data_IF_908172885627
#
_entry.id   IF_908172885627
#
_cell.length_a   1.000
_cell.length_b   1.000
_cell.length_c   1.000
_cell.angle_alpha   90.00
_cell.angle_beta   90.00
_cell.angle_gamma   90.00
#
_symmetry.space_group_name_H-M   'P 1'
#
loop_
_entity.id
_entity.type
_entity.pdbx_description
1 polymer ?
#
# COMPACT_ATOMS: atom_id res chain seq x y z
N UNK A 1 17.92 0.73 9.33
CA UNK A 1 17.04 1.66 8.59
C UNK A 1 16.38 2.32 9.82
N UNK A 2 16.01 3.62 9.13
CA UNK A 2 14.56 4.10 10.41
C UNK A 2 13.22 4.17 9.24
N UNK A 3 11.90 3.62 10.28
CA UNK A 3 10.89 3.23 9.59
C UNK A 3 10.39 4.53 8.43
N UNK A 4 10.97 5.83 8.63
CA UNK A 4 10.87 6.53 8.07
C UNK A 4 11.55 6.59 6.49
N UNK A 5 12.85 5.83 6.70
CA UNK A 5 13.35 5.95 5.18
C UNK A 5 12.89 5.16 4.27
N UNK A 6 12.20 3.88 5.27
CA UNK A 6 11.68 2.79 4.25
C UNK A 6 10.25 3.55 3.95
N UNK A 7 9.25 3.71 4.75
CA UNK A 7 8.27 4.58 4.22
C UNK A 7 8.72 5.78 2.81
N UNK A 8 9.38 6.01 3.07
CA UNK A 8 9.34 7.15 1.86
C UNK A 8 10.15 6.19 0.78
N UNK A 9 10.96 5.35 0.58
CA UNK A 9 11.50 4.20 -0.17
C UNK A 9 10.19 3.84 -1.02
N UNK A 10 9.24 3.17 0.05
CA UNK A 10 8.77 1.82 -0.46
C UNK A 10 7.69 3.12 -1.04
N UNK A 11 7.25 4.94 -0.90
CA UNK A 11 6.08 5.17 -1.72
C UNK A 11 6.88 5.50 -3.15
N UNK A 12 8.03 5.96 -2.65
CA UNK A 12 8.63 6.08 -4.46
C UNK A 12 8.60 5.54 -5.33
N UNK A 13 8.57 4.28 -5.09
CA UNK A 13 8.60 2.60 -5.80
C UNK A 13 6.90 2.90 -6.49
N UNK A 14 6.55 2.75 -5.41
CA UNK A 14 5.06 2.39 -5.43
C UNK A 14 4.48 3.77 -6.43
N UNK A 15 4.63 4.90 -6.17
CA UNK A 15 3.98 5.62 -6.93
C UNK A 15 4.77 5.83 -8.31
N UNK A 16 5.84 5.68 -8.65
CA UNK A 16 6.63 5.27 -9.90
C UNK A 16 5.52 4.43 -10.86
N UNK A 17 5.42 3.23 -10.26
CA UNK A 17 4.25 1.98 -10.84
C UNK A 17 3.41 2.67 -10.77
N UNK A 18 2.22 3.10 -10.14
CA UNK A 18 1.17 3.78 -9.70
C UNK A 18 1.03 4.98 -9.28
N UNK A 19 0.59 5.92 -10.58
CA UNK A 19 0.47 7.41 -10.51
C UNK A 19 -0.69 7.80 -9.58
N UNK A 20 -1.78 6.41 -8.81
CA UNK A 20 -2.77 7.20 -8.41
C UNK A 20 -2.42 6.94 -6.76
N UNK A 21 -1.41 6.58 -6.60
CA UNK A 21 -1.03 6.40 -5.03
C UNK A 21 -0.67 7.71 -4.32
N UNK A 22 -1.56 7.83 -3.28
CA UNK A 22 -1.71 8.69 -2.73
C UNK A 22 -0.34 9.27 -1.50
N UNK A 23 -0.83 8.20 -0.63
CA UNK A 23 -0.14 7.86 0.39
C UNK A 23 0.22 6.90 0.93
N UNK A 24 1.77 6.51 2.05
CA UNK A 24 1.55 5.32 2.58
C UNK A 24 1.85 5.74 3.68
N UNK A 25 1.56 4.42 4.65
CA UNK A 25 2.41 4.59 6.21
C UNK A 25 2.59 3.03 6.71
N UNK A 26 3.62 3.22 6.91
CA UNK A 26 4.14 2.14 7.84
C UNK A 26 3.68 2.25 9.57
N UNK A 27 3.26 1.04 9.94
CA UNK A 27 2.29 0.42 10.84
C UNK A 27 3.45 -0.10 11.75
N UNK A 28 4.23 -1.19 10.89
CA UNK A 28 5.89 -1.65 11.55
C UNK A 28 6.66 -1.97 10.16
N UNK A 29 7.58 -2.69 11.17
CA UNK A 29 8.60 -2.92 9.97
C UNK A 29 8.32 -3.96 9.08
N UNK A 30 7.28 -5.07 9.67
CA UNK A 30 6.76 -5.85 8.47
C UNK A 30 5.11 -5.42 7.90
N UNK A 31 4.52 -4.39 8.18
CA UNK A 31 3.48 -3.97 7.87
C UNK A 31 3.40 -2.52 7.64
N UNK A 32 2.73 -2.01 6.33
CA UNK A 32 2.16 -1.01 5.73
C UNK A 32 1.32 -0.59 4.92
N UNK A 33 0.70 0.17 4.76
CA UNK A 33 -0.88 0.95 4.71
C UNK A 33 -0.93 1.99 2.90
N UNK A 34 -1.38 1.11 2.17
CA UNK A 34 -1.58 1.91 0.95
C UNK A 34 -2.71 2.72 0.39
N UNK A 35 -2.71 4.09 0.76
CA UNK A 35 -3.93 4.77 0.33
C UNK A 35 -3.92 5.22 -0.96
N UNK A 36 -4.90 5.17 -1.95
CA UNK A 36 -5.09 5.42 -3.84
C UNK A 36 -6.49 5.43 -4.02
N UNK A 37 -6.37 5.57 -4.84
CA UNK A 37 -8.22 5.15 -5.79
C UNK A 37 -8.35 4.16 -5.26
N UNK A 38 -9.46 3.37 -5.80
CA UNK A 38 -10.38 2.20 -5.96
C UNK A 38 -9.39 1.39 -7.02
N UNK A 39 -9.40 1.69 -8.19
CA UNK A 39 -8.65 1.66 -9.36
C UNK A 39 -7.50 0.92 -9.17
N UNK A 40 -6.78 2.80 -8.95
CA UNK A 40 -5.55 1.76 -8.06
C UNK A 40 -5.14 0.89 -7.09
N UNK A 41 -6.40 1.13 -6.21
CA UNK A 41 -5.65 -0.33 -5.20
C UNK A 41 -5.79 -1.57 -5.70
N UNK A 42 -7.00 -1.86 -6.79
CA UNK A 42 -6.97 -3.18 -7.25
C UNK A 42 -6.08 -3.38 -8.23
N UNK A 43 -5.49 -2.97 -8.90
CA UNK A 43 -4.05 -3.10 -9.77
C UNK A 43 -2.92 -3.46 -8.96
N UNK A 44 -2.70 -2.82 -7.72
CA UNK A 44 -1.73 -3.30 -6.91
C UNK A 44 -2.07 -4.34 -6.11
N UNK A 45 -3.06 -4.61 -6.06
CA UNK A 45 -3.67 -5.81 -5.52
C UNK A 45 -3.33 -7.02 -6.41
N UNK A 46 -3.73 -6.77 -7.66
CA UNK A 46 -3.60 -7.86 -8.44
C UNK A 46 -2.07 -8.55 -8.89
N UNK A 47 -1.63 -7.12 -8.57
CA UNK A 47 -0.01 -7.92 -8.90
C UNK A 47 0.37 -8.08 -7.62
N UNK A 48 0.32 -7.91 -6.94
CA UNK A 48 1.29 -8.03 -5.48
C UNK A 48 0.56 -9.12 -4.90
N UNK A 49 -0.66 -9.65 -4.68
CA UNK A 49 -0.98 -10.78 -4.47
C UNK A 49 -0.43 -12.52 -4.40
N UNK A 50 0.31 -12.07 -5.07
CA UNK A 50 1.26 -13.68 -5.92
C UNK A 50 2.46 -13.11 -5.04
N UNK A 51 2.92 -11.97 -4.81
CA UNK A 51 4.06 -11.96 -4.39
C UNK A 51 4.76 -11.67 -2.44
N UNK A 52 3.08 -11.22 -1.83
CA UNK A 52 3.40 -10.90 -0.35
C UNK A 52 2.63 -12.00 0.22
N UNK A 53 3.01 -11.65 1.85
CA UNK A 53 2.33 -13.42 2.61
C UNK A 53 0.64 -12.83 3.21
N UNK A 54 0.42 -11.51 3.07
CA UNK A 54 -1.25 -11.23 2.79
C UNK A 54 -1.27 -9.76 2.38
N UNK A 55 -2.38 -9.50 1.69
CA UNK A 55 -2.91 -8.24 1.26
C UNK A 55 -4.20 -8.12 2.00
N UNK A 56 -4.68 -6.99 2.51
CA UNK A 56 -6.36 -7.13 2.98
C UNK A 56 -6.45 -5.64 2.49
N UNK A 57 -7.82 -5.77 1.06
CA UNK A 57 -8.28 -4.05 0.76
C UNK A 57 -9.44 -4.06 1.81
N UNK A 58 -9.14 -3.31 2.65
CA UNK A 58 -10.40 -2.70 3.23
C UNK A 58 -10.96 -1.19 2.70
N UNK A 59 -12.67 -1.57 2.50
CA UNK A 59 -13.26 -0.92 1.28
C UNK A 59 -14.35 -0.44 2.15
N UNK A 60 -14.98 -0.23 3.77
CA UNK A 60 -15.87 0.10 4.35
C UNK A 60 -16.69 1.14 4.35
N UNK A 61 -18.13 1.55 4.52
CA UNK A 61 -18.28 2.50 3.35
C UNK A 61 -18.53 3.25 4.16
N UNK A 62 -17.56 4.69 3.79
CA UNK A 62 -17.49 5.95 4.28
C UNK A 62 -16.08 6.16 5.10
N UNK A 63 -15.48 4.99 4.99
CA UNK A 63 -13.90 5.27 5.52
C UNK A 63 -12.99 4.83 4.60
N UNK A 64 -12.07 5.65 4.53
CA UNK A 64 -11.16 5.94 3.36
C UNK A 64 -10.44 4.47 3.25
N UNK A 65 -10.46 4.22 1.38
CA UNK A 65 -10.28 3.16 1.06
C UNK A 65 -9.03 2.71 1.36
N UNK A 66 -8.09 1.19 1.55
CA UNK A 66 -6.74 1.22 1.93
C UNK A 66 -6.11 -0.02 1.59
N UNK A 67 -5.07 -0.35 0.55
CA UNK A 67 -4.29 -2.07 1.14
C UNK A 67 -3.56 -2.01 2.24
N UNK A 68 -3.82 -3.00 2.70
CA UNK A 68 -2.76 -3.38 3.96
C UNK A 68 -1.70 -4.54 3.88
N UNK A 69 -0.23 -4.33 3.86
CA UNK A 69 0.40 -5.32 3.11
C UNK A 69 1.40 -6.11 4.01
N UNK A 70 1.94 -6.94 4.30
CA UNK A 70 2.24 -7.87 5.46
C UNK A 70 3.41 -8.40 4.53
N UNK A 71 5.32 -8.12 4.90
CA UNK A 71 5.73 -8.34 4.39
C UNK A 71 7.07 -9.48 4.97
#
# INVERSE_FOLDING_TARGET
MEMKEMEIQIFEDLKGDYDGVEKITMQSEQEFLVFADDETLWNIFEDMINEFSSIELDAEKGETHFLRIQI
#
